data_IF_191822097900
#
_entry.id   IF_191822097900
#
_cell.length_a   1.000
_cell.length_b   1.000
_cell.length_c   1.000
_cell.angle_alpha   90.00
_cell.angle_beta   90.00
_cell.angle_gamma   90.00
#
_symmetry.space_group_name_H-M   'P 1'
#
loop_
_entity.id
_entity.type
_entity.pdbx_description
1 polymer ?
#
# COMPACT_ATOMS: atom_id res chain seq x y z
N UNK A 1 71.28 -47.25 -12.40
CA UNK A 1 70.29 -46.73 -12.65
C UNK A 1 69.76 -45.12 -11.53
N UNK A 2 69.19 -44.14 -12.13
CA UNK A 2 69.71 -43.11 -11.85
C UNK A 2 69.31 -42.19 -10.11
N UNK A 3 70.28 -41.43 -9.38
CA UNK A 3 69.70 -40.42 -8.49
C UNK A 3 68.83 -39.53 -8.76
N UNK A 4 67.41 -40.08 -9.61
CA UNK A 4 66.60 -38.84 -9.59
C UNK A 4 65.04 -39.47 -9.06
N UNK A 5 64.88 -40.64 -8.06
CA UNK A 5 63.84 -41.18 -7.31
C UNK A 5 63.86 -41.16 -5.74
N UNK A 6 65.12 -41.01 -5.49
CA UNK A 6 65.51 -41.10 -3.94
C UNK A 6 64.93 -39.76 -2.91
N UNK A 7 64.70 -38.63 -4.26
CA UNK A 7 64.43 -37.13 -3.39
C UNK A 7 62.89 -37.20 -2.40
N UNK A 8 62.27 -38.18 -3.50
CA UNK A 8 60.65 -38.17 -3.60
C UNK A 8 59.86 -38.88 -2.18
N UNK A 9 60.84 -39.33 -1.03
CA UNK A 9 60.51 -40.03 0.29
C UNK A 9 61.21 -39.76 1.34
N UNK A 10 61.96 -38.52 1.62
CA UNK A 10 62.46 -38.44 3.04
C UNK A 10 62.29 -36.96 3.68
N UNK A 11 61.30 -36.84 2.99
CA UNK A 11 60.41 -35.40 3.74
C UNK A 11 59.05 -35.56 4.38
N UNK A 12 58.24 -36.30 4.05
CA UNK A 12 57.02 -36.69 4.51
C UNK A 12 57.38 -37.71 5.67
N UNK A 13 56.97 -37.48 6.94
CA UNK A 13 57.22 -38.51 8.22
C UNK A 13 58.14 -38.76 8.86
N UNK A 14 58.69 -37.79 9.75
CA UNK A 14 59.15 -37.68 11.13
C UNK A 14 59.31 -36.74 12.00
N UNK A 15 57.29 -36.31 12.68
CA UNK A 15 57.24 -36.65 13.87
C UNK A 15 58.32 -36.24 14.92
N UNK A 16 58.09 -34.77 15.64
CA UNK A 16 57.52 -34.87 17.31
C UNK A 16 57.78 -33.36 17.66
N UNK A 17 56.55 -33.02 18.17
CA UNK A 17 56.01 -31.60 19.25
C UNK A 17 56.61 -32.70 20.45
N UNK A 18 57.35 -32.04 21.44
CA UNK A 18 56.39 -30.82 22.29
C UNK A 18 57.59 -29.87 23.78
N UNK A 19 56.64 -28.55 23.31
CA UNK A 19 56.83 -27.96 24.69
C UNK A 19 57.66 -26.63 24.60
N UNK A 20 57.78 -25.85 25.71
CA UNK A 20 56.23 -24.92 25.67
C UNK A 20 57.00 -23.81 26.17
N UNK A 21 55.95 -22.38 26.39
CA UNK A 21 56.08 -21.12 27.07
C UNK A 21 55.11 -19.87 26.35
N UNK A 22 53.88 -20.27 27.03
CA UNK A 22 53.16 -19.16 27.84
C UNK A 22 53.47 -18.01 28.06
N UNK A 23 53.40 -16.37 27.46
CA UNK A 23 52.10 -15.92 27.01
C UNK A 23 52.40 -14.74 26.88
N UNK A 24 52.11 -13.62 25.95
CA UNK A 24 51.94 -12.20 25.53
C UNK A 24 51.03 -11.73 24.96
N UNK A 25 50.11 -11.75 24.81
CA UNK A 25 48.72 -11.08 24.13
C UNK A 25 48.99 -10.04 22.23
N UNK A 26 48.92 -10.39 21.88
CA UNK A 26 48.38 -9.76 20.32
C UNK A 26 47.91 -9.69 19.42
N UNK A 27 46.70 -8.73 19.08
CA UNK A 27 45.52 -9.51 18.56
C UNK A 27 45.94 -9.68 17.19
N UNK A 28 44.98 -10.92 16.78
CA UNK A 28 45.05 -11.30 14.99
C UNK A 28 44.84 -10.12 14.37
N UNK A 29 45.54 -9.49 13.64
CA UNK A 29 45.39 -8.52 12.78
C UNK A 29 44.92 -9.74 11.35
N UNK A 30 43.85 -9.84 11.26
CA UNK A 30 43.01 -10.17 9.90
C UNK A 30 43.47 -9.56 8.85
N UNK A 31 44.02 -10.24 8.20
CA UNK A 31 44.73 -9.89 6.83
C UNK A 31 43.46 -9.39 5.83
N UNK A 32 42.97 -8.45 5.69
CA UNK A 32 42.11 -7.75 4.50
C UNK A 32 42.39 -7.92 2.95
N UNK A 33 41.91 -8.78 2.24
CA UNK A 33 42.54 -9.49 1.10
C UNK A 33 42.05 -8.06 0.33
N UNK A 34 42.92 -6.99 -0.17
CA UNK A 34 42.07 -5.99 -0.93
C UNK A 34 42.74 -6.46 -2.12
N UNK A 35 41.70 -7.07 -3.36
CA UNK A 35 41.98 -7.45 -4.67
C UNK A 35 42.53 -6.66 -5.68
N UNK A 36 43.35 -6.68 -5.53
CA UNK A 36 44.43 -5.90 -6.93
C UNK A 36 44.22 -6.56 -8.00
N UNK A 37 43.66 -5.95 -9.11
CA UNK A 37 43.35 -6.77 -10.20
C UNK A 37 44.58 -6.09 -11.21
N UNK A 38 45.86 -6.83 -11.57
CA UNK A 38 47.29 -6.62 -12.34
C UNK A 38 47.14 -7.62 -12.79
N UNK A 39 47.37 -7.07 -14.27
CA UNK A 39 48.16 -7.58 -15.47
C UNK A 39 49.41 -7.01 -15.56
N UNK A 40 50.57 -7.83 -15.55
CA UNK A 40 51.90 -7.32 -15.74
C UNK A 40 52.48 -7.49 -17.50
N UNK A 41 52.59 -6.71 -18.22
CA UNK A 41 53.50 -6.75 -19.18
C UNK A 41 55.08 -6.62 -18.96
N UNK A 42 55.86 -7.28 -18.91
CA UNK A 42 57.17 -7.14 -18.17
C UNK A 42 57.68 -6.74 -17.48
N UNK A 43 58.14 -5.35 -16.47
CA UNK A 43 57.92 -4.48 -15.56
C UNK A 43 57.24 -3.53 -15.38
N UNK A 44 55.72 -3.48 -16.26
CA UNK A 44 55.12 -2.57 -15.86
C UNK A 44 53.21 -3.33 -15.85
N UNK A 45 52.49 -2.86 -14.42
CA UNK A 45 51.34 -2.89 -13.91
C UNK A 45 50.90 -1.93 -13.93
N UNK A 46 49.37 -1.85 -13.90
CA UNK A 46 48.01 -1.06 -13.21
C UNK A 46 47.70 -2.22 -12.78
N UNK A 47 47.05 -1.42 -11.35
CA UNK A 47 46.44 -2.11 -9.93
C UNK A 47 44.88 -1.12 -9.94
N UNK A 48 43.84 -1.61 -9.66
CA UNK A 48 42.55 -0.89 -9.34
C UNK A 48 41.78 -1.10 -8.02
N UNK A 49 41.10 -0.88 -7.70
CA UNK A 49 39.91 -0.65 -6.36
C UNK A 49 38.83 -1.20 -6.70
N UNK A 50 38.65 -1.33 -7.81
CA UNK A 50 37.47 -1.78 -8.86
C UNK A 50 35.98 -2.87 -7.85
N UNK A 51 36.70 -3.66 -6.94
CA UNK A 51 36.28 -5.04 -6.12
C UNK A 51 35.19 -4.09 -5.06
N UNK A 52 35.31 -2.86 -4.73
CA UNK A 52 34.78 -2.19 -3.98
C UNK A 52 33.47 -1.92 -4.76
N UNK A 53 32.94 -2.34 -6.07
CA UNK A 53 31.91 -1.95 -7.07
C UNK A 53 31.18 -3.24 -7.47
N UNK A 54 31.50 -4.28 -6.64
CA UNK A 54 31.27 -5.49 -7.26
C UNK A 54 29.77 -6.09 -7.17
N UNK A 55 28.85 -5.01 -6.33
CA UNK A 55 27.37 -4.88 -6.26
C UNK A 55 26.89 -3.33 -5.81
N UNK A 56 26.23 -3.11 -6.81
CA UNK A 56 25.97 -1.65 -6.52
C UNK A 56 24.18 -1.39 -7.26
N UNK A 57 23.71 -0.54 -6.30
CA UNK A 57 22.50 0.20 -7.33
C UNK A 57 22.72 1.29 -7.70
N UNK A 58 21.42 1.55 -8.78
CA UNK A 58 21.84 2.76 -9.68
C UNK A 58 21.05 3.93 -8.82
N UNK A 59 22.00 4.60 -9.43
CA UNK A 59 22.02 6.31 -8.67
C UNK A 59 22.99 6.25 -7.52
N UNK A 60 23.84 5.20 -7.56
CA UNK A 60 25.14 5.20 -5.68
C UNK A 60 26.03 5.69 -6.52
N UNK A 61 26.92 6.74 -6.06
CA UNK A 61 28.24 7.21 -6.53
C UNK A 61 28.80 6.42 -5.29
N UNK A 62 30.14 5.72 -6.09
CA UNK A 62 31.00 5.18 -5.21
C UNK A 62 32.59 5.39 -6.13
N UNK A 63 33.54 5.62 -4.85
CA UNK A 63 34.78 5.82 -5.12
C UNK A 63 35.85 4.62 -5.44
N UNK A 64 36.61 4.68 -6.93
CA UNK A 64 37.61 3.59 -7.01
C UNK A 64 39.01 4.11 -7.37
N UNK A 65 40.23 3.89 -7.41
CA UNK A 65 41.51 4.08 -7.46
C UNK A 65 41.85 3.32 -8.69
N UNK A 66 42.69 3.87 -9.68
CA UNK A 66 43.62 3.26 -10.54
C UNK A 66 45.36 3.83 -10.35
N UNK A 67 45.91 2.78 -9.95
CA UNK A 67 47.26 3.01 -10.06
C UNK A 67 48.36 2.21 -10.62
N UNK A 68 48.97 2.86 -11.06
CA UNK A 68 50.29 2.51 -12.43
C UNK A 68 51.22 2.65 -11.69
N UNK A 69 52.40 0.75 -12.12
CA UNK A 69 53.22 0.84 -11.45
C UNK A 69 54.56 -0.17 -12.16
N UNK A 70 55.88 0.79 -12.39
CA UNK A 70 56.62 -0.39 -12.96
C UNK A 70 57.85 0.32 -12.90
N UNK A 71 58.98 0.19 -13.93
CA UNK A 71 60.20 0.70 -14.10
C UNK A 71 60.08 2.18 -14.63
N UNK A 72 60.60 2.95 -14.33
CA UNK A 72 60.66 4.46 -14.96
C UNK A 72 60.93 4.53 -16.38
N UNK A 73 60.40 4.68 -16.96
CA UNK A 73 60.71 4.83 -18.68
C UNK A 73 60.46 6.57 -18.88
N UNK A 74 61.20 7.28 -19.31
CA UNK A 74 61.17 8.78 -19.45
C UNK A 74 61.24 8.78 -21.10
N UNK A 75 60.77 7.95 -21.84
CA UNK A 75 60.84 7.78 -23.26
C UNK A 75 59.46 6.84 -23.47
N UNK A 76 58.57 6.36 -22.47
CA UNK A 76 57.08 6.30 -22.71
C UNK A 76 56.37 7.25 -21.92
N UNK A 77 55.41 7.85 -22.91
CA UNK A 77 54.62 8.70 -22.26
C UNK A 77 53.02 7.68 -22.51
N UNK A 78 51.87 7.96 -21.67
CA UNK A 78 51.16 6.57 -21.72
C UNK A 78 49.85 8.26 -21.27
N UNK A 79 48.77 7.66 -21.84
CA UNK A 79 47.25 7.55 -21.34
C UNK A 79 46.60 6.53 -20.46
N UNK A 80 45.37 6.48 -19.47
CA UNK A 80 44.96 5.58 -19.01
C UNK A 80 43.45 5.86 -20.14
N UNK A 81 42.74 4.15 -20.08
CA UNK A 81 41.41 4.11 -20.58
C UNK A 81 40.70 3.47 -20.42
N UNK A 82 39.11 3.62 -20.18
CA UNK A 82 38.37 2.91 -19.60
C UNK A 82 37.62 1.85 -21.04
N UNK A 83 37.68 0.97 -20.67
CA UNK A 83 36.20 -0.09 -21.51
C UNK A 83 34.91 -0.74 -20.90
N UNK A 84 33.98 -1.07 -21.31
CA UNK A 84 32.82 -1.37 -20.44
C UNK A 84 31.97 -2.43 -21.64
N UNK A 85 32.27 -3.48 -20.94
CA UNK A 85 31.72 -4.88 -22.03
C UNK A 85 32.33 -4.80 -23.19
N UNK A 86 33.51 -4.56 -23.75
CA UNK A 86 34.50 -4.56 -24.64
C UNK A 86 34.62 -3.31 -25.40
N UNK A 87 33.78 -2.16 -25.05
CA UNK A 87 33.72 -0.81 -26.00
C UNK A 87 33.94 0.35 -25.14
N UNK A 88 34.20 1.57 -25.86
CA UNK A 88 33.52 2.55 -24.81
C UNK A 88 33.00 2.74 -24.07
N UNK A 89 32.60 3.55 -23.00
CA UNK A 89 31.29 3.58 -21.90
C UNK A 89 30.27 4.47 -22.71
N UNK A 90 29.37 4.73 -22.20
CA UNK A 90 28.16 5.80 -22.70
C UNK A 90 28.01 6.47 -21.38
N UNK A 91 29.13 7.47 -21.33
CA UNK A 91 28.99 8.19 -20.49
C UNK A 91 28.25 9.39 -20.57
N UNK A 92 28.15 10.21 -19.61
CA UNK A 92 27.28 11.36 -18.91
C UNK A 92 26.00 11.31 -18.42
N UNK A 93 24.60 12.51 -17.77
CA UNK A 93 23.91 12.18 -17.62
C UNK A 93 22.91 11.39 -18.60
N UNK A 94 22.52 11.76 -19.54
CA UNK A 94 22.21 10.75 -20.35
C UNK A 94 22.78 9.36 -20.67
N UNK A 95 23.68 8.59 -20.18
CA UNK A 95 24.36 7.67 -20.40
C UNK A 95 23.79 6.45 -19.64
N UNK A 96 24.71 5.94 -19.61
CA UNK A 96 24.17 4.83 -18.92
C UNK A 96 25.27 4.91 -17.21
N UNK A 97 25.91 5.33 -17.39
CA UNK A 97 27.11 6.18 -16.57
C UNK A 97 27.78 6.95 -16.24
N UNK A 98 28.13 8.18 -15.47
CA UNK A 98 28.71 9.14 -15.08
C UNK A 98 30.22 8.50 -14.30
N UNK A 99 31.32 8.76 -15.16
CA UNK A 99 32.49 9.11 -14.33
C UNK A 99 33.42 10.47 -14.05
N UNK A 100 34.08 10.70 -13.03
CA UNK A 100 34.53 11.59 -12.46
C UNK A 100 35.69 11.86 -11.92
N UNK A 101 36.59 12.16 -12.32
CA UNK A 101 37.90 12.07 -11.59
C UNK A 101 38.54 13.53 -10.93
N UNK A 102 38.79 13.07 -9.80
CA UNK A 102 39.66 14.10 -8.87
C UNK A 102 40.93 14.74 -9.69
N UNK A 103 40.89 15.91 -9.81
CA UNK A 103 42.03 16.90 -10.02
C UNK A 103 42.70 17.63 -9.08
N UNK A 104 44.02 17.23 -8.36
CA UNK A 104 44.92 17.63 -7.59
C UNK A 104 45.67 19.05 -7.85
N UNK A 105 45.83 19.46 -9.03
CA UNK A 105 46.45 20.85 -9.67
C UNK A 105 45.69 22.04 -9.15
N UNK A 106 46.27 22.67 -8.37
CA UNK A 106 45.90 23.62 -7.59
C UNK A 106 44.63 25.07 -7.93
N UNK A 107 44.77 25.21 -9.47
CA UNK A 107 43.99 25.83 -10.65
C UNK A 107 42.96 24.94 -10.89
N UNK A 108 41.98 24.15 -10.35
CA UNK A 108 41.25 23.10 -10.96
C UNK A 108 40.89 22.15 -9.89
N UNK A 109 41.34 22.11 -8.42
CA UNK A 109 41.16 20.97 -7.29
C UNK A 109 39.45 20.68 -7.21
N UNK A 110 39.18 19.67 -7.62
CA UNK A 110 37.92 19.28 -7.14
C UNK A 110 37.41 17.77 -7.98
N UNK A 111 36.29 17.46 -7.95
CA UNK A 111 35.82 16.39 -9.02
C UNK A 111 35.42 17.02 -10.30
N UNK A 112 35.81 16.72 -11.51
CA UNK A 112 35.37 17.18 -12.75
C UNK A 112 34.74 15.50 -12.92
N UNK A 113 33.86 15.94 -13.72
CA UNK A 113 33.26 15.07 -14.71
C UNK A 113 34.20 14.71 -16.02
N UNK A 114 34.36 13.51 -16.60
CA UNK A 114 35.45 12.62 -17.54
C UNK A 114 34.59 12.64 -18.52
N UNK A 115 35.35 14.25 -19.69
CA UNK A 115 34.49 14.01 -21.00
C UNK A 115 34.43 13.06 -22.10
N UNK A 116 34.89 11.94 -21.84
CA UNK A 116 35.57 11.04 -22.62
C UNK A 116 35.82 9.69 -21.74
N UNK A 117 36.25 8.38 -22.31
CA UNK A 117 36.57 7.23 -21.60
C UNK A 117 38.65 7.25 -21.27
N UNK A 118 38.89 8.42 -21.66
CA UNK A 118 40.84 8.67 -21.39
C UNK A 118 40.81 9.68 -20.66
N UNK A 119 41.70 8.95 -19.65
CA UNK A 119 41.77 10.17 -17.73
C UNK A 119 43.84 10.18 -18.49
N UNK A 120 43.97 11.42 -17.97
CA UNK A 120 45.69 12.26 -17.86
C UNK A 120 45.26 13.36 -18.50
N UNK A 121 46.39 13.91 -18.34
CA UNK A 121 46.98 15.77 -18.69
C UNK A 121 46.83 15.16 -20.37
N UNK A 122 46.46 16.45 -21.15
CA UNK A 122 46.58 16.33 -22.93
C UNK A 122 47.93 15.80 -23.28
N UNK A 123 49.20 16.07 -22.48
CA UNK A 123 50.28 15.97 -22.84
C UNK A 123 50.56 14.21 -22.59
N UNK A 124 49.73 13.73 -21.80
CA UNK A 124 50.14 12.44 -21.24
C UNK A 124 51.00 12.70 -20.08
N UNK A 125 51.05 11.54 -19.40
CA UNK A 125 52.26 11.31 -18.30
C UNK A 125 52.91 9.98 -18.46
N UNK A 126 54.37 10.32 -17.75
CA UNK A 126 55.20 9.22 -17.77
C UNK A 126 54.94 7.49 -17.31
N UNK A 127 55.44 6.98 -17.21
CA UNK A 127 55.50 5.34 -16.93
C UNK A 127 55.95 5.54 -16.18
N UNK A 128 55.98 5.74 -14.43
CA UNK A 128 56.96 6.40 -13.24
C UNK A 128 57.23 4.81 -12.13
N UNK A 129 58.04 5.32 -12.08
CA UNK A 129 58.55 4.16 -10.94
C UNK A 129 58.13 3.71 -9.45
N UNK A 130 58.02 2.60 -9.14
CA UNK A 130 58.77 1.84 -8.10
C UNK A 130 58.86 2.93 -6.62
N UNK A 131 59.40 4.10 -6.70
CA UNK A 131 59.41 4.40 -5.77
C UNK A 131 58.18 5.94 -5.48
N UNK A 132 57.45 6.38 -6.42
CA UNK A 132 56.07 7.61 -6.50
C UNK A 132 55.11 6.63 -7.24
N UNK A 133 54.54 5.71 -7.46
CA UNK A 133 53.28 5.05 -7.89
C UNK A 133 52.14 6.22 -8.12
N UNK A 134 51.27 6.47 -9.23
CA UNK A 134 50.86 7.68 -10.20
C UNK A 134 49.48 6.86 -9.71
N UNK A 135 48.56 7.59 -8.55
CA UNK A 135 47.59 6.90 -8.39
C UNK A 135 46.46 8.08 -8.70
N UNK A 136 45.27 7.83 -9.36
CA UNK A 136 43.96 8.61 -10.13
C UNK A 136 42.94 7.86 -9.04
N UNK A 137 41.93 8.88 -8.36
CA UNK A 137 40.89 8.84 -7.98
C UNK A 137 39.73 9.00 -9.24
N UNK A 138 39.06 7.67 -8.93
CA UNK A 138 37.24 8.50 -9.42
C UNK A 138 36.29 8.07 -8.45
N UNK A 139 35.08 9.05 -9.29
CA UNK A 139 33.81 8.47 -8.91
C UNK A 139 33.23 8.01 -10.35
N UNK A 140 32.35 7.00 -9.74
CA UNK A 140 31.01 6.54 -10.96
C UNK A 140 30.03 6.22 -10.43
N UNK A 141 28.75 6.39 -10.75
CA UNK A 141 27.36 6.70 -11.04
C UNK A 141 26.73 5.93 -11.88
N UNK A 142 25.88 4.83 -11.65
CA UNK A 142 25.49 3.91 -12.52
C UNK A 142 24.10 4.71 -12.84
N UNK A 143 23.50 4.71 -13.88
CA UNK A 143 21.83 5.40 -14.73
C UNK A 143 21.06 4.41 -14.71
N UNK A 144 21.54 3.05 -14.86
CA UNK A 144 20.87 1.90 -15.67
C UNK A 144 21.04 0.73 -14.64
N UNK A 145 19.94 -0.35 -14.36
CA UNK A 145 20.53 -1.35 -13.98
C UNK A 145 21.23 -2.61 -15.39
N UNK A 146 22.20 -3.40 -14.55
CA UNK A 146 22.84 -4.29 -15.83
C UNK A 146 23.71 -4.80 -15.27
N UNK A 147 24.58 -5.92 -15.66
CA UNK A 147 25.92 -6.24 -15.71
C UNK A 147 27.02 -5.24 -16.44
N UNK A 148 28.25 -4.92 -16.02
CA UNK A 148 29.21 -3.81 -16.65
C UNK A 148 30.75 -4.51 -15.98
N UNK A 149 31.04 -5.39 -17.56
CA UNK A 149 32.42 -5.67 -17.35
C UNK A 149 33.72 -4.73 -17.55
N UNK A 150 34.14 -3.84 -16.94
CA UNK A 150 35.08 -3.08 -16.63
C UNK A 150 36.27 -3.54 -16.80
N UNK A 151 37.13 -3.28 -17.93
CA UNK A 151 38.94 -2.95 -17.83
C UNK A 151 39.22 -1.72 -18.30
N UNK A 152 40.49 -1.42 -17.34
CA UNK A 152 41.14 -0.04 -17.82
C UNK A 152 42.60 -0.71 -17.91
N UNK A 153 43.02 0.40 -19.61
CA UNK A 153 44.09 0.06 -20.04
C UNK A 153 44.83 1.39 -19.86
N UNK A 154 46.01 0.86 -19.99
CA UNK A 154 46.93 1.61 -19.79
C UNK A 154 47.70 1.44 -21.24
N UNK A 155 47.61 3.10 -22.08
CA UNK A 155 48.06 3.10 -24.00
C UNK A 155 49.07 4.00 -23.97
N UNK A 156 50.22 3.80 -24.95
CA UNK A 156 51.15 4.58 -25.59
C UNK A 156 49.96 5.90 -26.08
N UNK A 157 51.03 7.25 -25.91
CA UNK A 157 50.25 8.18 -26.40
C UNK A 157 50.52 8.49 -28.24
N UNK A 158 51.29 8.00 -28.44
CA UNK A 158 52.06 7.92 -29.90
C UNK A 158 51.79 7.15 -30.55
N UNK A 159 51.06 5.80 -30.20
CA UNK A 159 50.88 4.46 -31.39
C UNK A 159 49.74 3.78 -30.71
N UNK A 160 48.84 4.43 -29.28
CA UNK A 160 47.83 3.90 -29.17
C UNK A 160 47.55 2.40 -28.42
N UNK A 161 49.11 1.22 -28.85
CA UNK A 161 49.54 0.63 -28.26
C UNK A 161 49.03 0.52 -27.07
N UNK A 162 48.33 -0.87 -26.27
CA UNK A 162 48.17 -1.37 -24.88
C UNK A 162 49.35 -1.31 -23.98
N UNK A 163 50.03 -0.76 -23.16
CA UNK A 163 51.17 -1.08 -22.17
C UNK A 163 50.57 -2.15 -21.33
N UNK A 164 49.86 -1.73 -20.45
CA UNK A 164 49.16 -2.74 -19.68
C UNK A 164 47.45 -3.00 -19.69
N UNK A 165 47.22 -3.31 -18.85
CA UNK A 165 45.67 -3.58 -18.64
C UNK A 165 45.58 -4.19 -17.50
N UNK A 166 43.99 -4.14 -17.13
CA UNK A 166 43.75 -4.77 -15.65
C UNK A 166 42.81 -6.03 -16.84
N UNK A 167 42.87 -6.82 -15.87
CA UNK A 167 41.98 -8.18 -15.97
C UNK A 167 40.42 -7.68 -15.89
N UNK A 168 39.52 -7.82 -16.35
CA UNK A 168 37.92 -7.42 -16.40
C UNK A 168 37.47 -7.78 -15.15
N UNK A 169 36.91 -6.90 -14.75
CA UNK A 169 35.51 -6.78 -13.42
C UNK A 169 34.64 -6.54 -13.55
N UNK A 170 33.45 -7.56 -13.38
CA UNK A 170 31.92 -7.43 -13.66
C UNK A 170 31.52 -6.45 -12.19
N UNK A 171 30.47 -5.59 -12.49
CA UNK A 171 29.55 -4.99 -11.40
C UNK A 171 28.60 -5.14 -12.26
N UNK A 172 27.96 -5.50 -10.96
CA UNK A 172 26.27 -5.88 -11.13
C UNK A 172 25.44 -4.93 -10.37
N UNK A 173 24.35 -3.92 -11.49
CA UNK A 173 24.11 -2.89 -11.02
C UNK A 173 22.04 -3.50 -10.73
N UNK A 174 21.51 -3.28 -9.18
CA UNK A 174 20.58 -3.44 -9.78
C UNK A 174 19.49 -2.22 -8.92
N UNK A 175 18.36 -2.63 -9.93
CA UNK A 175 17.40 -1.06 -9.28
C UNK A 175 16.99 -1.46 -7.50
N UNK A 176 17.35 -0.39 -6.96
CA UNK A 176 16.15 -0.74 -5.75
C UNK A 176 15.01 -1.66 -5.95
N UNK A 177 14.63 -2.04 -5.19
CA UNK A 177 13.28 -2.53 -5.64
C UNK A 177 12.45 -1.71 -4.04
N UNK A 178 11.62 -1.13 -4.13
CA UNK A 178 10.76 -0.46 -3.16
C UNK A 178 10.51 -1.77 -1.59
N UNK A 179 11.17 -1.63 -1.09
CA UNK A 179 10.49 -2.10 0.47
C UNK A 179 9.12 -2.01 0.16
N UNK A 180 8.72 -3.77 -0.13
CA UNK A 180 7.31 -3.94 0.47
C UNK A 180 7.01 -3.18 1.75
N UNK A 181 5.89 -2.30 1.68
CA UNK A 181 5.64 -1.86 3.01
C UNK A 181 5.03 -3.20 4.07
N UNK A 182 6.06 -3.48 4.62
CA UNK A 182 5.21 -4.49 5.59
C UNK A 182 4.45 -4.63 6.78
N UNK A 183 3.57 -5.48 6.52
CA UNK A 183 2.36 -5.80 6.55
C UNK A 183 2.01 -5.11 8.25
N UNK A 184 1.11 -3.99 8.77
CA UNK A 184 0.56 -2.82 9.63
C UNK A 184 0.27 -3.99 10.98
N UNK A 185 0.28 -3.61 11.97
CA UNK A 185 0.55 -4.16 13.20
C UNK A 185 -0.46 -3.22 14.39
N UNK A 186 0.11 -2.23 13.94
CA UNK A 186 0.07 -1.13 15.39
C UNK A 186 -0.70 0.02 14.28
N UNK A 187 -0.84 0.49 15.74
CA UNK A 187 -1.62 2.37 15.02
C UNK A 187 -0.66 3.64 15.12
N UNK A 188 1.01 3.14 14.96
CA UNK A 188 1.47 4.39 14.84
C UNK A 188 1.97 3.98 13.29
N UNK A 189 2.16 2.68 13.43
CA UNK A 189 2.11 2.30 11.73
C UNK A 189 1.14 2.32 10.16
N UNK A 190 -0.35 2.11 11.48
CA UNK A 190 -1.17 2.74 10.40
C UNK A 190 -1.38 3.90 10.22
N UNK A 191 -1.28 4.83 11.25
CA UNK A 191 -0.94 5.81 10.82
C UNK A 191 0.05 6.92 10.21
N UNK A 192 1.04 6.41 10.21
CA UNK A 192 2.47 6.71 9.19
C UNK A 192 1.90 6.41 7.40
N UNK A 193 1.11 5.24 7.14
CA UNK A 193 0.92 4.42 6.20
C UNK A 193 -0.47 5.02 5.79
N UNK A 194 -1.34 5.69 6.48
CA UNK A 194 -2.28 6.44 5.80
C UNK A 194 -1.96 7.77 5.30
N UNK A 195 -1.12 8.47 6.40
CA UNK A 195 -0.81 9.45 6.04
C UNK A 195 0.14 9.85 4.11
N UNK A 196 0.89 8.82 4.15
CA UNK A 196 1.39 8.48 2.61
C UNK A 196 0.51 8.42 1.82
N UNK A 197 -0.75 7.80 2.20
CA UNK A 197 -1.80 7.48 1.03
C UNK A 197 -1.53 6.14 0.46
N UNK A 198 -2.24 5.75 -0.70
CA UNK A 198 -1.95 4.17 -1.61
C UNK A 198 -2.96 3.28 -1.30
N UNK A 199 -1.98 2.16 -1.01
CA UNK A 199 -2.42 1.00 -0.16
C UNK A 199 -1.72 0.44 0.71
N UNK A 200 -2.73 0.32 1.78
CA UNK A 200 -2.25 -0.14 2.86
C UNK A 200 -2.81 -1.44 3.66
N UNK A 201 -1.52 -2.30 3.41
CA UNK A 201 -1.95 -3.66 4.40
C UNK A 201 -1.92 -3.90 5.68
N UNK A 202 -2.83 -4.48 6.27
CA UNK A 202 -3.29 -4.55 7.90
C UNK A 202 -2.42 -6.36 7.58
N UNK A 203 -2.02 -6.87 8.59
CA UNK A 203 -1.24 -7.98 8.83
C UNK A 203 -2.93 -8.63 9.17
N UNK A 204 -2.70 -10.22 9.24
CA UNK A 204 -4.06 -10.89 9.19
C UNK A 204 -4.74 -10.86 10.84
N UNK A 205 -4.90 -10.80 11.49
CA UNK A 205 -5.87 -10.70 12.34
C UNK A 205 -5.25 -9.96 13.51
N UNK A 206 -4.33 -8.57 13.08
CA UNK A 206 -4.64 -7.25 13.88
C UNK A 206 -5.37 -6.89 14.67
N UNK A 207 -5.12 -6.48 15.40
CA UNK A 207 -5.46 -5.96 16.77
C UNK A 207 -5.59 -4.49 16.74
N UNK A 208 -5.49 -3.46 16.20
CA UNK A 208 -5.45 -2.00 15.87
C UNK A 208 -5.78 -1.51 16.99
N UNK A 209 -5.31 -1.07 17.96
CA UNK A 209 -6.24 -0.32 18.82
C UNK A 209 -5.73 1.08 18.79
N UNK A 210 -6.43 2.39 18.64
CA UNK A 210 -6.91 3.20 18.67
C UNK A 210 -6.73 4.02 19.93
N UNK A 211 -5.80 5.14 20.26
CA UNK A 211 -6.00 5.86 21.50
C UNK A 211 -6.33 7.45 21.04
N UNK A 212 -6.73 7.68 20.42
CA UNK A 212 -7.67 9.05 19.65
C UNK A 212 -8.55 8.57 17.80
N UNK A 213 -8.65 9.95 17.95
CA UNK A 213 -9.45 9.76 16.67
C UNK A 213 -8.53 9.66 15.41
N UNK A 214 -8.80 9.00 14.31
CA UNK A 214 -8.25 8.26 13.29
C UNK A 214 -8.51 9.21 12.02
N UNK A 215 -7.85 10.22 12.00
CA UNK A 215 -8.32 11.04 10.40
C UNK A 215 -8.03 10.74 9.25
N UNK A 216 -8.20 10.54 8.36
CA UNK A 216 -7.85 10.32 6.62
C UNK A 216 -8.01 11.26 6.10
N UNK A 217 -7.20 11.93 5.58
CA UNK A 217 -7.21 13.46 4.72
C UNK A 217 -6.27 13.28 3.49
N UNK A 218 -5.95 11.98 3.07
CA UNK A 218 -4.87 11.24 1.75
C UNK A 218 -6.16 10.38 1.10
N UNK A 219 -5.83 9.69 -0.01
CA UNK A 219 -7.25 8.76 -0.73
C UNK A 219 -5.60 7.66 -0.04
N UNK A 220 -6.79 6.69 0.20
CA UNK A 220 -6.21 5.47 0.75
C UNK A 220 -6.89 4.34 0.40
N UNK A 221 -6.10 3.03 0.48
CA UNK A 221 -7.36 1.59 0.73
C UNK A 221 -6.86 0.77 1.92
N UNK A 222 -7.50 0.73 2.57
CA UNK A 222 -7.15 -0.45 4.00
C UNK A 222 -7.73 -1.34 3.58
N UNK A 223 -6.60 -2.48 3.58
CA UNK A 223 -7.15 -3.64 3.25
C UNK A 223 -6.30 -5.19 4.47
N UNK A 224 -7.17 -6.18 4.32
CA UNK A 224 -6.83 -7.03 5.71
C UNK A 224 -6.73 -8.05 4.42
N UNK A 225 -6.09 -9.82 4.87
CA UNK A 225 -6.55 -10.82 4.43
C UNK A 225 -7.73 -11.39 5.34
N UNK A 226 -7.24 -11.60 6.86
CA UNK A 226 -8.90 -12.06 7.20
C UNK A 226 -8.55 -11.24 8.94
N UNK A 227 -9.49 -11.10 9.61
CA UNK A 227 -10.21 -10.94 11.17
C UNK A 227 -9.05 -9.83 11.45
N UNK A 228 -8.79 -8.86 10.77
CA UNK A 228 -8.46 -7.96 11.34
C UNK A 228 -9.41 -6.70 11.77
N UNK A 229 -8.96 -6.21 12.87
CA UNK A 229 -9.68 -5.20 13.70
C UNK A 229 -8.92 -3.85 14.16
N UNK A 230 -10.12 -2.64 13.67
CA UNK A 230 -9.84 -1.38 14.38
C UNK A 230 -10.83 -0.81 15.68
N UNK A 231 -9.72 -0.91 16.62
CA UNK A 231 -10.88 -0.69 17.84
C UNK A 231 -10.68 0.32 18.24
N UNK A 232 -10.81 1.13 19.34
CA UNK A 232 -11.07 2.38 20.39
C UNK A 232 -11.10 1.36 22.00
N UNK A 233 -10.12 1.68 22.27
CA UNK A 233 -9.89 1.74 23.74
C UNK A 233 -9.70 3.31 24.37
N UNK A 234 -10.51 3.65 25.39
CA UNK A 234 -10.16 4.80 25.99
C UNK A 234 -11.16 5.27 26.12
N UNK A 235 -11.92 7.01 26.17
CA UNK A 235 -13.06 7.65 26.64
C UNK A 235 -13.57 8.31 25.24
N UNK A 236 -15.13 8.30 25.77
CA UNK A 236 -15.19 9.54 24.49
C UNK A 236 -14.52 10.93 24.37
N UNK A 237 -14.42 11.16 25.20
CA UNK A 237 -13.38 12.86 24.99
C UNK A 237 -11.89 12.49 23.57
N UNK A 238 -11.51 11.36 23.97
CA UNK A 238 -10.41 11.03 23.56
C UNK A 238 -10.82 10.87 21.44
N UNK A 239 -11.86 10.81 21.12
CA UNK A 239 -12.14 10.40 19.85
C UNK A 239 -13.12 11.54 19.16
N UNK A 240 -13.73 12.40 19.50
CA UNK A 240 -14.72 13.26 19.03
C UNK A 240 -16.27 12.39 18.46
N UNK A 241 -16.47 12.68 17.55
CA UNK A 241 -17.85 11.65 17.35
C UNK A 241 -17.54 10.54 16.97
N UNK A 242 -16.53 10.27 16.42
CA UNK A 242 -15.99 8.57 15.97
C UNK A 242 -14.57 8.47 15.98
N UNK A 243 -14.49 7.11 16.08
CA UNK A 243 -13.29 6.85 16.19
C UNK A 243 -12.35 6.28 14.74
N UNK A 244 -12.94 6.68 13.83
CA UNK A 244 -12.29 6.42 12.12
C UNK A 244 -12.93 8.19 11.79
N UNK A 245 -12.42 8.94 10.94
CA UNK A 245 -13.00 9.70 10.29
C UNK A 245 -12.31 9.98 8.81
N UNK A 246 -13.15 10.16 7.49
CA UNK A 246 -12.68 10.47 6.40
C UNK A 246 -13.47 11.79 5.91
N UNK A 247 -12.29 12.88 5.32
CA UNK A 247 -12.76 13.84 5.08
C UNK A 247 -11.90 14.42 3.73
N UNK A 248 -12.70 15.02 3.10
CA UNK A 248 -12.54 15.31 1.61
C UNK A 248 -11.95 14.23 0.50
N UNK A 249 -11.95 13.08 1.06
CA UNK A 249 -10.93 12.06 0.38
C UNK A 249 -11.64 11.05 0.02
N UNK A 250 -11.25 10.04 -1.17
CA UNK A 250 -11.69 8.84 -1.41
C UNK A 250 -10.62 7.74 -0.33
N UNK A 251 -11.62 7.21 0.53
CA UNK A 251 -10.93 6.10 1.35
C UNK A 251 -12.03 4.61 1.31
N UNK A 252 -10.97 3.40 0.78
CA UNK A 252 -11.70 2.05 1.15
C UNK A 252 -11.18 1.17 2.06
N UNK A 253 -12.69 0.66 2.13
CA UNK A 253 -11.69 -0.56 3.48
C UNK A 253 -12.30 -1.86 3.02
N UNK A 254 -11.02 -3.39 3.05
CA UNK A 254 -11.18 -4.44 2.70
C UNK A 254 -11.01 -5.34 3.79
N UNK A 255 -12.03 -6.18 4.12
CA UNK A 255 -11.97 -7.20 5.20
C UNK A 255 -11.64 -6.50 6.37
N UNK A 256 -11.72 -5.56 6.56
CA UNK A 256 -11.61 -4.78 8.32
C UNK A 256 -13.05 -4.49 9.15
N UNK A 257 -12.67 -5.17 10.12
CA UNK A 257 -14.01 -4.90 11.12
C UNK A 257 -13.36 -3.39 12.39
N UNK A 258 -14.33 -2.49 12.46
CA UNK A 258 -13.84 -1.45 12.75
C UNK A 258 -15.32 -1.35 14.17
N UNK A 259 -14.79 -0.91 15.07
CA UNK A 259 -15.62 -1.16 16.67
C UNK A 259 -14.91 -0.29 17.28
N UNK A 260 -16.12 0.38 17.41
CA UNK A 260 -16.37 1.88 17.98
C UNK A 260 -16.25 1.42 19.61
N UNK A 261 -17.09 -0.10 20.23
CA UNK A 261 -17.57 -0.09 20.89
C UNK A 261 -18.47 0.91 22.29
N UNK A 262 -18.51 1.35 23.14
CA UNK A 262 -19.24 2.70 23.86
C UNK A 262 -18.13 3.69 23.78
N UNK A 263 -16.80 4.10 22.66
CA UNK A 263 -15.97 5.00 23.10
C UNK A 263 -16.01 6.25 22.26
N UNK A 264 -17.06 6.33 20.99
CA UNK A 264 -17.64 7.73 20.04
C UNK A 264 -18.99 7.16 20.04
N UNK A 265 -19.50 8.49 19.10
CA UNK A 265 -20.87 8.57 19.15
C UNK A 265 -21.38 7.33 17.33
N UNK A 266 -19.96 7.40 16.45
CA UNK A 266 -19.94 6.71 15.59
C UNK A 266 -19.29 5.86 15.41
N UNK A 267 -18.65 4.38 15.15
CA UNK A 267 -17.89 4.06 14.39
C UNK A 267 -16.54 4.86 13.46
N UNK A 268 -17.48 4.88 12.24
CA UNK A 268 -17.09 5.62 10.89
C UNK A 268 -17.57 6.05 10.54
N UNK A 269 -17.05 7.63 9.87
CA UNK A 269 -17.74 8.42 9.69
C UNK A 269 -17.25 8.80 8.12
N UNK A 270 -17.95 9.17 6.92
CA UNK A 270 -17.95 9.90 6.41
C UNK A 270 -17.91 11.34 6.16
N UNK A 271 -17.42 12.50 6.36
CA UNK A 271 -18.13 14.13 6.04
C UNK A 271 -17.71 14.44 4.47
N UNK A 272 -18.11 15.90 4.13
CA UNK A 272 -18.53 16.50 3.49
C UNK A 272 -17.28 16.57 1.97
N UNK A 273 -17.67 15.58 0.93
CA UNK A 273 -16.97 15.78 -0.67
C UNK A 273 -16.05 14.44 -0.03
N UNK A 274 -16.08 13.81 1.30
CA UNK A 274 -15.36 12.33 1.15
C UNK A 274 -16.14 11.30 0.22
N UNK A 275 -15.65 10.14 0.13
CA UNK A 275 -16.27 8.85 -0.98
C UNK A 275 -15.43 7.26 -0.40
N UNK A 276 -15.96 6.21 -0.72
CA UNK A 276 -15.63 5.40 -0.32
C UNK A 276 -16.21 4.02 -0.26
N UNK A 277 -15.41 2.80 -0.45
CA UNK A 277 -16.56 1.62 -0.61
C UNK A 277 -15.61 0.88 0.17
N UNK A 278 -16.79 0.00 1.31
CA UNK A 278 -16.51 -0.85 2.36
C UNK A 278 -16.72 -2.06 1.53
N UNK A 279 -15.81 -2.94 1.78
CA UNK A 279 -16.04 -4.67 0.81
C UNK A 279 -15.71 -5.22 2.02
N UNK A 280 -16.77 -6.65 2.59
CA UNK A 280 -16.44 -7.63 3.90
C UNK A 280 -15.71 -6.93 5.05
N UNK A 281 -16.68 -5.49 5.45
CA UNK A 281 -16.05 -4.62 6.27
C UNK A 281 -17.59 -4.49 7.51
N UNK A 282 -16.62 -4.90 8.76
CA UNK A 282 -18.23 -4.97 9.51
C UNK A 282 -17.43 -3.56 10.37
N UNK A 283 -18.63 -3.17 10.41
CA UNK A 283 -18.99 -1.86 11.28
C UNK A 283 -19.93 -1.54 12.51
N UNK A 284 -19.35 -0.90 13.79
CA UNK A 284 -19.78 -1.44 14.96
C UNK A 284 -19.60 -0.98 15.92
N UNK A 285 -20.78 -0.53 16.64
CA UNK A 285 -20.43 0.30 18.06
C UNK A 285 -20.81 1.87 18.05
N UNK A 286 -20.33 2.28 18.86
CA UNK A 286 -20.78 3.82 19.23
C UNK A 286 -22.22 3.55 20.21
N UNK A 287 -21.96 4.68 20.55
CA UNK A 287 -23.70 5.26 21.19
C UNK A 287 -24.55 5.69 20.41
N UNK A 288 -24.20 5.97 19.46
CA UNK A 288 -25.46 6.60 17.96
C UNK A 288 -25.25 5.33 17.22
N UNK A 289 -25.68 5.97 15.45
CA UNK A 289 -25.25 5.14 14.63
C UNK A 289 -23.59 4.37 14.19
N UNK A 290 -24.00 3.35 13.99
CA UNK A 290 -22.46 2.44 13.69
C UNK A 290 -21.77 3.28 12.53
N UNK A 291 -22.27 3.70 11.50
CA UNK A 291 -21.92 4.46 10.29
C UNK A 291 -22.23 5.70 10.22
N UNK A 292 -21.98 7.00 9.61
CA UNK A 292 -22.24 8.16 9.48
C UNK A 292 -21.51 8.57 8.26
N UNK A 293 -22.74 9.35 7.36
CA UNK A 293 -22.41 9.64 6.17
C UNK A 293 -23.31 10.56 5.64
N UNK A 294 -22.27 11.63 5.82
CA UNK A 294 -22.31 13.43 5.92
C UNK A 294 -21.96 13.73 5.11
N UNK A 295 -23.10 14.54 4.22
CA UNK A 295 -22.59 14.88 2.81
C UNK A 295 -21.83 14.13 1.76
N UNK A 296 -21.67 12.59 2.35
CA UNK A 296 -20.65 11.80 1.09
C UNK A 296 -21.23 11.01 0.74
N UNK A 297 -20.30 9.72 0.06
CA UNK A 297 -20.72 9.07 -1.03
C UNK A 297 -20.58 7.76 -1.00
N UNK A 298 -20.96 7.00 -0.25
CA UNK A 298 -20.29 5.76 0.64
C UNK A 298 -21.08 4.94 -0.20
N UNK A 299 -20.62 3.31 -0.25
CA UNK A 299 -20.85 1.79 -0.65
C UNK A 299 -20.39 1.15 -0.17
N UNK A 300 -22.01 0.41 0.37
CA UNK A 300 -21.56 -0.95 1.18
C UNK A 300 -21.65 -1.85 -0.16
N UNK A 301 -20.30 -2.53 -0.22
CA UNK A 301 -20.21 -3.65 -1.06
C UNK A 301 -20.15 -5.27 -0.40
N UNK A 302 -20.06 -6.01 -1.47
CA UNK A 302 -20.53 -7.31 -1.07
C UNK A 302 -19.40 -7.80 0.75
N UNK A 303 -20.52 -8.32 1.71
CA UNK A 303 -20.19 -9.02 2.37
C UNK A 303 -19.98 -7.79 3.96
N UNK A 304 -20.54 -6.74 3.68
CA UNK A 304 -20.43 -5.74 4.43
C UNK A 304 -21.33 -5.47 5.34
N UNK A 305 -20.94 -5.48 7.31
CA UNK A 305 -22.46 -5.26 7.97
C UNK A 305 -22.02 -3.68 8.12
N UNK A 306 -22.87 -3.00 8.17
CA UNK A 306 -22.63 -1.32 8.69
C UNK A 306 -23.56 -1.06 9.76
N UNK A 307 -24.89 -2.14 10.10
CA UNK A 307 -25.44 -1.91 11.18
C UNK A 307 -26.64 -1.25 10.55
N UNK A 308 -26.69 -0.05 11.83
CA UNK A 308 -27.34 1.31 11.53
C UNK A 308 -26.42 2.33 10.56
N UNK A 309 -26.97 3.03 9.84
CA UNK A 309 -26.11 3.80 8.82
C UNK A 309 -27.09 5.40 9.32
N UNK A 310 -26.44 6.34 9.33
CA UNK A 310 -26.87 7.89 9.33
C UNK A 310 -26.74 8.19 8.26
N UNK A 311 -27.82 9.31 7.83
CA UNK A 311 -27.07 10.32 6.48
C UNK A 311 -27.33 11.59 7.34
N UNK A 312 -26.34 12.54 7.08
CA UNK A 312 -26.91 13.63 7.53
C UNK A 312 -26.43 14.69 6.29
N UNK A 313 -26.59 15.89 6.65
CA UNK A 313 -25.93 16.97 5.30
C UNK A 313 -25.78 18.19 6.40
N UNK A 314 -24.35 18.18 7.00
CA UNK A 314 -24.09 19.03 7.83
C UNK A 314 -23.10 19.69 6.83
N UNK A 315 -22.44 19.59 5.76
CA UNK A 315 -21.87 20.11 4.89
C UNK A 315 -22.69 20.51 3.82
N UNK A 316 -21.52 20.71 2.58
CA UNK A 316 -22.15 21.22 1.28
C UNK A 316 -22.91 20.16 0.53
N UNK A 317 -22.13 19.09 0.32
CA UNK A 317 -22.08 17.59 -0.69
C UNK A 317 -23.67 17.37 0.08
N UNK A 318 -24.18 16.38 -0.92
CA UNK A 318 -25.15 15.15 -0.44
C UNK A 318 -25.11 13.95 -0.49
N UNK A 319 -25.50 13.74 1.03
CA UNK A 319 -25.15 12.16 1.38
C UNK A 319 -25.57 11.27 0.46
N UNK A 320 -24.68 10.01 -0.22
CA UNK A 320 -26.02 9.20 -1.01
C UNK A 320 -24.96 7.76 -0.26
N UNK A 321 -26.19 6.21 -0.11
CA UNK A 321 -25.49 5.43 0.59
C UNK A 321 -25.83 4.28 -1.14
N UNK A 322 -24.86 3.48 -1.89
CA UNK A 322 -25.67 2.73 -2.40
C UNK A 322 -24.94 1.00 -1.37
N UNK A 323 -26.20 0.01 -1.48
CA UNK A 323 -26.01 -0.98 -0.46
C UNK A 323 -26.35 -2.14 -1.90
N UNK A 324 -24.61 -3.27 -2.21
CA UNK A 324 -24.30 -3.86 -3.19
C UNK A 324 -24.81 -5.28 -2.58
N UNK A 325 -24.70 -5.83 -1.46
CA UNK A 325 -25.34 -7.00 -0.90
C UNK A 325 -24.94 -7.50 0.59
N UNK A 326 -26.27 -7.65 1.29
CA UNK A 326 -25.72 -8.71 2.43
C UNK A 326 -26.05 -8.50 3.37
N UNK A 327 -26.88 -7.50 3.81
CA UNK A 327 -27.76 -7.52 4.99
C UNK A 327 -29.14 -6.57 5.46
N UNK A 328 -29.92 -6.39 6.35
CA UNK A 328 -30.64 -5.68 6.21
C UNK A 328 -30.06 -4.18 7.37
N UNK A 329 -29.38 -3.35 6.39
CA UNK A 329 -29.02 -1.88 6.62
C UNK A 329 -30.25 -0.88 7.16
N UNK A 330 -30.34 -0.62 8.07
CA UNK A 330 -31.28 0.54 8.57
C UNK A 330 -30.40 1.88 8.29
N UNK A 331 -31.35 2.26 7.27
CA UNK A 331 -30.97 3.87 7.20
C UNK A 331 -31.93 5.28 7.71
N UNK A 332 -30.98 5.86 8.54
CA UNK A 332 -31.60 6.91 9.97
C UNK A 332 -31.90 8.26 8.93
N UNK A 333 -32.62 9.16 8.53
CA UNK A 333 -32.66 10.43 8.28
C UNK A 333 -32.98 11.49 9.75
N UNK A 334 -32.65 12.20 10.18
CA UNK A 334 -32.62 13.47 11.34
C UNK A 334 -33.76 14.06 9.88
N UNK A 335 -34.03 15.07 11.28
CA UNK A 335 -35.60 16.16 10.96
C UNK A 335 -34.81 17.50 10.47
N UNK A 336 -33.34 17.88 11.10
CA UNK A 336 -32.45 18.85 10.94
C UNK A 336 -32.31 18.62 9.06
N UNK A 337 -31.52 17.06 9.26
CA UNK A 337 -31.22 17.09 7.57
C UNK A 337 -32.21 16.42 6.49
N UNK A 338 -33.37 16.12 7.15
CA UNK A 338 -34.17 16.03 5.94
C UNK A 338 -34.68 17.58 5.88
N UNK A 339 -34.91 18.34 6.43
CA UNK A 339 -35.43 19.90 6.14
C UNK A 339 -34.16 20.38 5.41
N UNK A 340 -32.81 20.55 5.75
CA UNK A 340 -31.58 20.99 4.91
C UNK A 340 -31.59 20.34 3.80
N UNK A 341 -32.07 19.20 3.37
CA UNK A 341 -32.41 18.51 2.04
C UNK A 341 -33.66 18.92 1.12
N UNK A 342 -34.23 19.62 1.98
CA UNK A 342 -35.68 20.01 1.14
C UNK A 342 -36.38 18.99 1.03
N UNK A 343 -36.84 17.87 1.96
CA UNK A 343 -37.52 17.04 1.65
C UNK A 343 -39.16 17.59 1.48
N UNK A 344 -40.20 16.58 1.14
CA UNK A 344 -41.37 16.42 1.77
C UNK A 344 -42.02 15.14 2.00
N UNK A 345 -42.76 15.58 3.20
CA UNK A 345 -43.75 14.38 3.60
C UNK A 345 -44.51 13.43 2.58
N UNK A 346 -44.61 14.52 1.62
CA UNK A 346 -45.79 13.61 0.78
C UNK A 346 -45.12 13.20 -0.61
N UNK A 347 -43.33 13.41 -0.59
CA UNK A 347 -42.74 12.42 -1.75
C UNK A 347 -41.72 12.19 -0.65
N UNK A 348 -41.70 11.19 0.46
CA UNK A 348 -40.71 11.26 1.12
C UNK A 348 -40.22 9.47 0.63
N UNK A 349 -40.57 8.58 0.03
CA UNK A 349 -40.38 7.50 -0.69
C UNK A 349 -39.38 7.50 -1.56
N UNK A 350 -39.96 8.23 -2.86
CA UNK A 350 -39.11 8.73 -3.87
C UNK A 350 -37.43 9.95 -3.81
N UNK A 351 -37.42 10.58 -2.45
CA UNK A 351 -36.48 11.13 -1.76
C UNK A 351 -35.79 10.30 -1.24
N UNK A 352 -36.50 9.32 -0.85
CA UNK A 352 -35.10 8.62 0.49
C UNK A 352 -34.53 7.59 -0.53
N UNK A 353 -35.53 7.21 -1.77
CA UNK A 353 -34.81 6.12 -2.78
C UNK A 353 -33.85 6.92 -3.69
N UNK A 354 -33.70 8.02 -3.79
CA UNK A 354 -32.98 9.23 -4.36
C UNK A 354 -31.48 8.99 -3.51
N UNK A 355 -31.47 8.96 -2.45
CA UNK A 355 -30.10 9.01 -0.97
C UNK A 355 -29.87 7.78 -0.75
N UNK A 356 -30.81 6.72 -1.43
CA UNK A 356 -30.45 5.47 -0.89
C UNK A 356 -31.03 4.10 -1.95
N UNK A 357 -29.57 3.65 -2.64
CA UNK A 357 -29.45 2.72 -3.73
C UNK A 357 -29.32 1.16 -3.32
N UNK A 358 -29.81 0.14 -3.82
CA UNK A 358 -29.68 -1.22 -3.60
C UNK A 358 -29.78 -1.84 -4.38
N UNK A 359 -28.78 -2.96 -4.60
CA UNK A 359 -28.71 -3.25 -6.09
C UNK A 359 -29.35 -5.09 -5.47
N UNK A 360 -29.22 -5.49 -4.24
CA UNK A 360 -29.95 -6.54 -3.93
C UNK A 360 -29.97 -6.31 -2.58
N UNK A 361 -31.26 -7.15 -1.73
CA UNK A 361 -32.10 -6.99 -0.76
C UNK A 361 -32.88 -5.63 -0.67
N UNK A 362 -33.21 -5.40 0.55
CA UNK A 362 -34.63 -4.36 0.77
C UNK A 362 -33.79 -3.70 1.86
N UNK A 363 -33.71 -2.20 1.77
CA UNK A 363 -33.27 -1.19 2.82
C UNK A 363 -34.11 -0.93 4.16
N UNK A 364 -34.03 -0.50 4.95
CA UNK A 364 -34.96 -0.14 5.95
C UNK A 364 -34.65 1.61 5.91
N UNK A 365 -35.51 2.46 5.47
CA UNK A 365 -34.72 3.95 5.79
C UNK A 365 -36.14 4.24 6.71
N UNK A 366 -36.08 5.41 7.78
CA UNK A 366 -36.56 5.71 8.01
C UNK A 366 -35.86 7.38 8.75
N UNK A 367 -36.99 8.19 8.21
CA UNK A 367 -36.77 9.74 8.72
C UNK A 367 -37.75 9.76 10.40
N UNK A 368 -37.11 10.30 11.31
CA UNK A 368 -37.19 10.25 12.60
C UNK A 368 -36.46 10.70 13.75
N UNK A 369 -36.26 10.15 14.77
CA UNK A 369 -35.54 10.44 15.70
C UNK A 369 -34.71 9.18 15.76
N UNK A 370 -33.42 9.07 16.53
CA UNK A 370 -32.29 8.14 16.11
C UNK A 370 -33.18 6.84 17.11
N UNK A 371 -32.49 5.54 16.60
CA UNK A 371 -33.01 4.19 16.78
C UNK A 371 -32.45 4.35 18.09
N UNK A 372 -33.69 3.63 19.83
CA UNK A 372 -33.12 3.97 21.08
C UNK A 372 -33.21 4.86 21.82
N UNK A 373 -33.90 6.28 21.26
CA UNK A 373 -34.18 7.51 21.72
C UNK A 373 -35.69 6.87 21.93
N UNK A 374 -36.33 7.97 23.01
CA UNK A 374 -37.35 8.04 23.66
C UNK A 374 -38.99 8.27 22.93
N UNK A 375 -37.83 8.74 21.68
CA UNK A 375 -39.38 9.68 20.86
C UNK A 375 -39.66 8.49 19.64
N UNK A 376 -40.67 8.60 19.07
CA UNK A 376 -41.52 8.21 18.22
C UNK A 376 -40.67 8.22 16.67
N UNK A 377 -40.36 7.14 16.26
CA UNK A 377 -39.70 6.86 14.80
C UNK A 377 -41.08 7.43 14.11
N UNK A 378 -40.20 8.28 12.56
CA UNK A 378 -41.23 8.22 11.72
C UNK A 378 -41.81 6.13 11.23
N UNK A 379 -42.57 6.73 10.33
CA UNK A 379 -43.41 5.11 9.41
C UNK A 379 -41.93 5.15 8.66
N UNK A 380 -41.24 3.80 8.94
CA UNK A 380 -40.00 2.29 8.00
C UNK A 380 -40.54 3.12 6.31
N UNK A 381 -39.72 3.54 5.45
CA UNK A 381 -40.13 3.57 4.30
C UNK A 381 -38.75 1.86 3.73
N UNK A 382 -39.97 1.15 2.95
CA UNK A 382 -38.46 0.33 2.10
C UNK A 382 -38.06 0.87 1.01
N UNK A 383 -37.04 0.78 0.75
CA UNK A 383 -36.19 1.06 -0.45
C UNK A 383 -35.93 -0.39 -1.09
N UNK A 384 -36.33 -1.09 -2.29
CA UNK A 384 -36.40 -1.89 -3.26
C UNK A 384 -35.35 -1.38 -4.34
N UNK A 385 -34.58 -2.73 -4.79
CA UNK A 385 -33.90 -2.51 -5.67
C UNK A 385 -34.44 -2.04 -6.91
N UNK A 386 -33.72 -1.14 -7.84
CA UNK A 386 -34.11 -1.21 -8.90
C UNK A 386 -34.31 -2.13 -10.22
N UNK A 387 -35.98 -2.28 -10.25
CA UNK A 387 -36.48 -3.28 -10.90
C UNK A 387 -36.26 -2.80 -12.15
N UNK A 388 -35.04 -3.42 -13.08
CA UNK A 388 -34.91 -2.92 -14.75
C UNK A 388 -36.09 -3.44 -15.37
N UNK A 389 -36.68 -1.90 -15.51
CA UNK A 389 -37.83 -1.79 -16.39
C UNK A 389 -37.99 -2.79 -17.14
N UNK A 390 -38.20 -4.02 -17.67
CA UNK A 390 -38.61 -4.92 -18.88
C UNK A 390 -39.63 -3.86 -19.33
N UNK A 391 -38.85 -2.72 -20.43
CA UNK A 391 -39.51 -2.06 -21.61
C UNK A 391 -40.54 -3.36 -22.18
N UNK A 392 -41.97 -3.29 -21.43
CA UNK A 392 -43.36 -3.44 -22.01
C UNK A 392 -42.96 -2.58 -23.07
N UNK A 393 -43.32 -2.81 -24.81
CA UNK A 393 -43.94 -1.71 -25.86
C UNK A 393 -45.23 -2.57 -26.02
N UNK A 394 -45.76 -1.30 -25.92
CA UNK A 394 -47.69 -1.91 -26.15
C UNK A 394 -47.73 -2.12 -27.62
N UNK A 395 -48.24 -2.86 -27.30
CA UNK A 395 -49.31 -4.01 -28.55
C UNK A 395 -50.26 -4.55 -28.21
N UNK A 396 -51.40 -3.32 -27.84
CA UNK A 396 -52.89 -3.74 -27.60
C UNK A 396 -53.25 -4.96 -28.02
N UNK A 397 -53.42 -6.16 -27.78
CA UNK A 397 -55.45 -6.63 -28.10
C UNK A 397 -56.06 -7.30 -26.94
N UNK A 398 -57.15 -6.93 -26.53
CA UNK A 398 -58.05 -7.87 -25.48
C UNK A 398 -58.18 -8.86 -25.38
N UNK A 399 -58.10 -9.24 -24.18
CA UNK A 399 -58.37 -10.96 -23.72
C UNK A 399 -58.66 -11.27 -22.55
N UNK A 400 -59.86 -11.17 -22.18
CA UNK A 400 -60.29 -11.88 -20.85
C UNK A 400 -59.42 -12.72 -19.63
N UNK A 401 -59.85 -13.08 -18.61
CA UNK A 401 -59.07 -13.51 -17.77
C UNK A 401 -59.51 -14.73 -17.30
N UNK A 402 -58.50 -15.69 -17.40
CA UNK A 402 -57.91 -17.23 -17.29
C UNK A 402 -57.28 -17.38 -15.88
N UNK A 403 -57.59 -18.33 -15.23
CA UNK A 403 -57.09 -18.43 -13.61
C UNK A 403 -55.55 -19.33 -14.27
N UNK A 404 -54.89 -18.86 -13.12
CA UNK A 404 -53.64 -18.92 -12.79
C UNK A 404 -53.85 -19.98 -11.59
N UNK A 405 -53.61 -21.56 -11.54
CA UNK A 405 -53.36 -22.29 -10.53
C UNK A 405 -52.39 -21.99 -9.93
N UNK A 406 -51.95 -22.32 -8.78
CA UNK A 406 -50.91 -22.58 -7.87
C UNK A 406 -49.85 -23.38 -8.04
N UNK A 407 -48.69 -23.36 -7.50
CA UNK A 407 -47.91 -24.19 -6.36
C UNK A 407 -46.49 -23.71 -6.38
N UNK A 408 -46.46 -22.90 -5.14
CA UNK A 408 -45.86 -23.26 -3.69
C UNK A 408 -44.71 -23.12 -3.25
N UNK A 409 -44.48 -22.04 -2.43
CA UNK A 409 -43.08 -22.29 -2.23
C UNK A 409 -42.57 -20.95 -1.08
N UNK A 410 -43.09 -20.31 -0.34
CA UNK A 410 -42.95 -20.22 1.10
C UNK A 410 -42.97 -18.36 1.50
N UNK A 411 -44.32 -17.99 1.36
CA UNK A 411 -44.95 -16.97 2.02
C UNK A 411 -45.97 -17.04 3.03
N UNK A 412 -45.43 -16.57 4.43
CA UNK A 412 -45.93 -16.97 5.28
C UNK A 412 -45.93 -15.56 6.63
N UNK A 413 -46.82 -14.75 5.92
CA UNK A 413 -47.76 -13.47 6.81
C UNK A 413 -48.48 -13.08 6.42
N UNK A 414 -49.40 -13.74 7.18
CA UNK A 414 -51.30 -13.66 5.73
C UNK A 414 -51.82 -12.00 6.42
N UNK A 415 -52.34 -11.52 5.23
CA UNK A 415 -52.88 -10.54 5.03
C UNK A 415 -54.63 -10.63 4.76
N UNK A 416 -55.17 -11.87 4.82
CA UNK A 416 -56.62 -12.20 4.81
C UNK A 416 -57.56 -11.79 5.58
N UNK A 417 -56.61 -11.99 6.93
CA UNK A 417 -57.89 -12.05 8.48
C UNK A 417 -57.64 -10.46 8.64
N UNK A 418 -56.75 -9.54 8.55
CA UNK A 418 -56.18 -8.61 9.13
C UNK A 418 -56.84 -6.94 8.13
N UNK A 419 -57.34 -7.74 6.91
CA UNK A 419 -58.14 -6.87 6.07
C UNK A 419 -59.37 -6.96 6.43
N UNK A 420 -59.63 -8.13 6.69
CA UNK A 420 -61.57 -8.31 6.88
C UNK A 420 -61.86 -7.43 8.58
N UNK A 421 -60.65 -7.38 9.20
CA UNK A 421 -61.02 -6.67 10.88
C UNK A 421 -60.90 -5.19 10.54
N UNK A 422 -59.84 -4.85 9.41
CA UNK A 422 -59.75 -3.38 9.45
C UNK A 422 -61.50 -2.93 8.48
N UNK A 423 -62.03 -3.72 7.94
CA UNK A 423 -63.04 -3.49 6.99
C UNK A 423 -63.98 -3.25 7.82
N UNK A 424 -63.82 -4.05 9.06
CA UNK A 424 -65.09 -4.38 10.39
C UNK A 424 -64.91 -3.09 11.42
N UNK A 425 -63.35 -2.23 11.35
CA UNK A 425 -63.44 -1.39 11.95
C UNK A 425 -63.70 -0.14 11.76
N UNK A 426 -63.84 -0.06 10.01
CA UNK A 426 -63.75 1.14 9.80
C UNK A 426 -65.46 1.20 9.48
N UNK A 427 -66.19 0.73 9.61
CA UNK A 427 -67.84 0.29 9.21
C UNK A 427 -68.56 0.20 10.98
N UNK A 428 -68.10 0.06 11.86
CA UNK A 428 -68.50 0.30 13.64
C UNK A 428 -68.31 1.51 13.86
N UNK A 429 -69.27 1.31 14.77
CA UNK A 429 -70.04 3.03 15.58
C UNK A 429 -69.75 2.85 16.90
N UNK A 430 -69.23 3.53 17.35
CA UNK A 430 -68.70 4.00 19.02
C UNK A 430 -69.75 3.44 20.11
N UNK A 431 -69.37 2.20 20.40
CA UNK A 431 -70.03 0.84 21.53
C UNK A 431 -70.14 -0.34 20.61
N UNK A 432 -69.62 -0.54 19.63
CA UNK A 432 -69.99 -1.86 18.76
C UNK A 432 -68.41 -2.78 19.09
N UNK A 433 -69.06 -4.19 19.47
CA UNK A 433 -68.34 -5.14 19.65
C UNK A 433 -68.01 -6.01 18.79
N UNK A 434 -66.61 -5.86 18.15
CA UNK A 434 -65.83 -6.75 17.47
C UNK A 434 -65.61 -7.79 17.74
N UNK A 435 -65.66 -9.07 17.68
CA UNK A 435 -65.03 -10.55 18.22
C UNK A 435 -64.51 -11.01 16.80
N UNK A 436 -62.83 -11.34 17.37
CA UNK A 436 -62.07 -12.32 16.45
C UNK A 436 -61.59 -13.07 17.24
N UNK A 437 -61.40 -14.40 16.19
CA UNK A 437 -61.01 -15.95 16.28
C UNK A 437 -59.32 -15.81 17.07
N UNK A 438 -59.14 -15.96 17.88
CA UNK A 438 -57.97 -16.06 18.22
C UNK A 438 -56.70 -17.52 18.01
N UNK A 439 -57.92 -17.88 17.11
CA UNK A 439 -56.85 -18.85 16.69
C UNK A 439 -55.49 -18.94 15.51
N UNK A 440 -54.38 -18.31 15.55
CA UNK A 440 -53.32 -18.37 14.84
C UNK A 440 -52.10 -17.17 14.93
N UNK A 441 -52.67 -16.63 16.26
CA UNK A 441 -51.55 -15.45 16.33
C UNK A 441 -50.65 -15.72 17.44
N UNK A 442 -49.28 -15.98 17.43
CA UNK A 442 -48.46 -16.11 18.13
C UNK A 442 -48.05 -14.84 19.30
N UNK A 443 -48.36 -13.95 18.76
CA UNK A 443 -48.23 -12.70 19.20
C UNK A 443 -49.38 -11.32 19.55
N UNK A 444 -49.83 -10.96 20.39
CA UNK A 444 -51.23 -9.63 20.44
C UNK A 444 -50.34 -8.60 20.72
N UNK A 445 -50.11 -7.41 20.35
CA UNK A 445 -49.47 -6.46 21.00
C UNK A 445 -50.08 -5.92 21.55
N UNK A 446 -49.65 -5.83 23.15
CA UNK A 446 -50.17 -5.32 24.25
C UNK A 446 -50.85 -4.36 24.47
N UNK A 447 -51.44 -3.53 23.21
CA UNK A 447 -51.62 -1.89 23.18
C UNK A 447 -53.45 -1.79 22.71
N UNK A 448 -53.89 -3.37 22.53
CA UNK A 448 -55.38 -3.22 22.02
C UNK A 448 -55.74 -3.77 22.96
N UNK A 449 -55.22 -4.33 24.42
CA UNK A 449 -55.91 -4.95 25.92
C UNK A 449 -56.49 -3.30 26.70
N UNK A 450 -57.22 -2.48 26.49
CA UNK A 450 -58.05 -1.30 27.15
C UNK A 450 -59.28 -1.62 27.29
N UNK A 451 -60.20 -2.46 28.28
CA UNK A 451 -60.90 -2.28 28.95
C UNK A 451 -60.86 -2.30 30.05
#
# INVERSE_FOLDING_TARGET
>A
MNRTRLLALLLAAMMTVPAQMTAAAAQPQTAVQTGSVAVTQEDKSVETSLSSLENTTVGTTTEFTVTTRGESDPHTTVYGCFTVNSSEPNLGSDGDMTIEYYETAELGQGWHELPSNYFGPEEGFPFNALGNPMESRFKVTFHKPGSYEIVVLIKEKDGDEVVCQTASFTVNVTEEEPEEPGLIKSEEELRSAIAKGGTVELEDGADIVLTSQLTISNAVTIKAGTNAKIRAEGTMRSFGDSIVTVSGVSANFENVAIDAGDQAEYALTYTDGASGTLTGVTVSGGTGSDLLVDGANVTLGSGTSAGQTELAKTGSGTPKLAVQSGGSTKVWVDHDTYTALGMSEDDLEEQLAALVSSESGTVEAVVGTQPGSSAENGTPVTVQPDDADGGDEDDGEEIQPEEKTSRTGGDYFGNAKWAEVKAQIAAAEEGDTIEMSGTGLPWFPSSVARA
#
